data_IF_055156379417
#
_entry.id   IF_055156379417
#
_cell.length_a   1.000
_cell.length_b   1.000
_cell.length_c   1.000
_cell.angle_alpha   90.00
_cell.angle_beta   90.00
_cell.angle_gamma   90.00
#
_symmetry.space_group_name_H-M   'P 1'
#
loop_
_entity.id
_entity.type
_entity.pdbx_description
1 polymer ?
#
# COMPACT_ATOMS: atom_id res chain seq x y z
N UNK A 1 -9.41 -13.52 -1.17
CA UNK A 1 -9.03 -14.17 -2.43
C UNK A 1 -9.12 -13.74 -3.63
N UNK A 2 -10.27 -12.82 -4.25
CA UNK A 2 -10.26 -12.65 -5.58
C UNK A 2 -9.36 -11.24 -5.91
N UNK A 3 -9.50 -10.80 -5.03
CA UNK A 3 -8.52 -9.30 -5.13
C UNK A 3 -6.86 -9.64 -5.52
N UNK A 4 -6.56 -10.19 -4.46
CA UNK A 4 -5.06 -11.12 -4.20
C UNK A 4 -4.55 -11.55 -5.85
N UNK A 5 -5.84 -12.53 -6.30
CA UNK A 5 -5.76 -13.16 -7.72
C UNK A 5 -5.72 -12.16 -8.97
N UNK A 6 -6.51 -11.07 -8.53
CA UNK A 6 -6.50 -10.29 -9.46
C UNK A 6 -5.19 -9.05 -9.64
N UNK A 7 -4.76 -9.07 -8.48
CA UNK A 7 -3.61 -8.14 -8.14
C UNK A 7 -2.53 -8.56 -8.83
N UNK A 8 -2.13 -10.31 -7.95
CA UNK A 8 -1.35 -11.07 -8.95
C UNK A 8 -1.11 -11.35 -10.72
N UNK A 9 -2.74 -11.41 -11.13
CA UNK A 9 -2.42 -11.35 -12.83
C UNK A 9 -2.28 -9.98 -13.36
N UNK A 10 -2.42 -8.76 -12.36
CA UNK A 10 -2.10 -7.57 -12.94
C UNK A 10 -0.69 -6.74 -13.08
N UNK A 11 0.31 -7.55 -11.59
CA UNK A 11 1.69 -7.59 -11.74
C UNK A 11 1.99 -8.43 -13.21
N UNK A 12 1.44 -9.72 -13.17
CA UNK A 12 1.94 -10.67 -14.49
C UNK A 12 1.83 -9.98 -15.98
N UNK A 13 0.50 -9.18 -15.95
CA UNK A 13 0.57 -8.47 -17.21
C UNK A 13 1.71 -7.59 -17.72
N UNK A 14 1.38 -6.54 -16.69
CA UNK A 14 2.43 -5.67 -16.54
C UNK A 14 3.63 -5.94 -16.79
N UNK A 15 4.23 -7.40 -16.19
CA UNK A 15 5.93 -7.22 -16.09
C UNK A 15 6.62 -8.15 -17.39
N UNK A 16 5.37 -9.42 -17.48
CA UNK A 16 5.58 -10.38 -18.41
C UNK A 16 4.77 -10.33 -19.65
N UNK A 17 3.72 -9.54 -19.71
CA UNK A 17 3.00 -9.33 -20.94
C UNK A 17 1.73 -10.44 -20.97
N UNK A 18 0.64 -10.13 -21.59
CA UNK A 18 -0.70 -10.68 -21.56
C UNK A 18 -0.58 -12.50 -21.51
N UNK A 19 0.04 -13.11 -22.62
CA UNK A 19 0.81 -14.37 -22.27
C UNK A 19 1.04 -14.95 -21.27
N UNK A 20 0.87 -14.36 -20.17
CA UNK A 20 1.69 -14.89 -18.84
C UNK A 20 0.23 -15.52 -17.96
N UNK A 21 -0.77 -14.89 -18.43
CA UNK A 21 -1.75 -15.24 -17.10
C UNK A 21 -2.86 -16.64 -18.02
N UNK A 22 -3.29 -17.47 -17.30
CA UNK A 22 -3.43 -18.39 -18.03
C UNK A 22 -5.36 -18.00 -17.83
N UNK A 23 -6.60 -18.60 -18.95
CA UNK A 23 -7.83 -17.86 -19.22
C UNK A 23 -8.58 -17.62 -18.13
N UNK A 24 -8.17 -18.69 -17.07
CA UNK A 24 -9.59 -18.60 -15.63
C UNK A 24 -8.55 -18.00 -14.55
N UNK A 25 -7.38 -16.77 -14.54
CA UNK A 25 -6.74 -16.38 -13.86
C UNK A 25 -5.96 -17.29 -13.10
N UNK A 26 -4.79 -16.66 -12.43
CA UNK A 26 -3.53 -17.76 -11.70
C UNK A 26 -2.94 -18.26 -12.34
N UNK A 27 -2.12 -18.46 -13.50
CA UNK A 27 -1.47 -19.69 -13.82
C UNK A 27 -0.06 -20.03 -13.03
N UNK A 28 0.25 -21.13 -12.40
CA UNK A 28 1.46 -21.68 -12.66
C UNK A 28 1.33 -22.42 -10.83
N UNK A 29 1.23 -22.25 -9.79
CA UNK A 29 1.53 -22.93 -8.84
C UNK A 29 0.59 -22.20 -7.60
N UNK A 30 0.15 -23.28 -6.72
CA UNK A 30 -0.99 -23.24 -5.55
C UNK A 30 0.12 -22.67 -4.48
N UNK A 31 1.53 -22.19 -4.57
CA UNK A 31 2.52 -22.32 -3.35
C UNK A 31 2.62 -20.79 -3.63
N UNK A 32 3.13 -19.92 -4.79
CA UNK A 32 3.35 -19.08 -5.19
C UNK A 32 2.11 -17.88 -4.63
N UNK A 33 0.70 -18.12 -5.15
CA UNK A 33 -0.63 -17.80 -4.75
C UNK A 33 -0.55 -17.40 -3.31
N UNK A 34 -0.09 -18.64 -2.42
CA UNK A 34 0.01 -18.86 -0.83
C UNK A 34 0.95 -17.89 -0.30
N UNK A 35 2.33 -17.39 -1.38
CA UNK A 35 3.30 -16.69 -0.76
C UNK A 35 3.15 -15.22 -0.81
N UNK A 36 2.08 -15.04 -2.14
CA UNK A 36 1.81 -13.72 -2.35
C UNK A 36 0.46 -13.39 -1.48
N UNK A 37 -0.48 -14.12 -1.27
CA UNK A 37 -1.25 -13.75 0.25
C UNK A 37 -0.59 -13.37 1.40
N UNK A 38 0.06 -14.51 1.56
CA UNK A 38 0.77 -14.41 3.00
C UNK A 38 2.04 -13.26 2.98
N UNK A 39 2.64 -13.00 1.99
CA UNK A 39 2.98 -11.33 1.75
C UNK A 39 2.59 -10.26 1.88
N UNK A 40 1.21 -10.02 0.82
CA UNK A 40 0.48 -8.99 0.95
C UNK A 40 -0.36 -8.81 2.54
N UNK A 41 -0.47 -10.24 2.66
CA UNK A 41 -1.92 -9.96 4.35
C UNK A 41 -0.70 -9.33 5.47
N UNK A 42 0.82 -10.20 5.59
CA UNK A 42 1.30 -9.69 6.41
C UNK A 42 1.78 -8.50 6.29
N UNK A 43 2.35 -7.44 4.93
CA UNK A 43 2.36 -6.17 4.65
C UNK A 43 1.56 -5.03 5.52
N UNK A 44 0.14 -6.00 4.68
CA UNK A 44 -0.73 -5.47 5.31
C UNK A 44 -1.35 -5.25 6.94
N UNK A 45 -1.31 -6.31 7.71
CA UNK A 45 -0.95 -6.18 9.38
C UNK A 45 0.39 -5.56 9.91
N UNK A 46 1.17 -5.52 9.30
CA UNK A 46 2.06 -4.86 9.97
C UNK A 46 1.68 -3.25 9.86
N UNK A 47 1.83 -2.60 7.90
CA UNK A 47 1.14 -1.78 8.11
C UNK A 47 -0.01 -0.78 9.28
N UNK A 48 -0.68 -1.62 9.07
CA UNK A 48 -1.73 -1.27 9.80
C UNK A 48 -1.72 -1.20 11.30
N UNK A 49 -0.74 -1.95 11.77
CA UNK A 49 -0.47 -2.31 13.11
C UNK A 49 0.39 -0.94 13.60
N UNK A 50 1.38 -0.30 12.82
CA UNK A 50 2.21 0.42 12.66
C UNK A 50 1.19 1.80 12.48
N UNK A 51 0.97 1.56 11.49
CA UNK A 51 -0.31 3.40 11.63
C UNK A 51 -0.95 3.53 13.30
N UNK A 52 -1.35 2.73 13.26
CA UNK A 52 -2.14 2.15 14.54
C UNK A 52 -1.63 2.58 15.89
N UNK A 53 -0.69 1.90 16.24
CA UNK A 53 0.39 1.85 17.74
C UNK A 53 0.77 3.11 18.08
N UNK A 54 1.38 3.93 16.89
CA UNK A 54 1.52 5.48 17.15
C UNK A 54 0.37 6.49 17.64
N UNK A 55 -0.80 6.25 16.33
CA UNK A 55 -1.89 7.15 16.97
C UNK A 55 -2.12 6.79 18.65
N UNK A 56 -2.81 5.31 18.84
CA UNK A 56 -3.35 5.11 19.86
C UNK A 56 -2.26 5.67 21.42
N UNK A 57 -0.75 5.58 21.11
CA UNK A 57 -0.10 5.58 22.49
C UNK A 57 0.13 7.21 22.22
N UNK A 58 0.28 7.52 21.54
CA UNK A 58 0.16 9.23 21.57
C UNK A 58 -1.36 9.63 22.47
N UNK A 59 -2.51 8.89 21.76
CA UNK A 59 -3.39 9.78 22.39
C UNK A 59 -3.77 9.13 23.98
N UNK A 60 -3.10 7.94 24.41
CA UNK A 60 -3.37 7.39 25.90
C UNK A 60 -2.41 8.26 26.40
N UNK A 61 -1.09 8.70 26.19
CA UNK A 61 -0.35 9.47 26.63
C UNK A 61 -0.63 10.72 27.08
N UNK A 62 -1.74 11.32 26.03
CA UNK A 62 -1.98 12.81 26.34
C UNK A 62 -3.13 12.41 27.14
N UNK A 63 -3.84 11.33 27.33
CA UNK A 63 -4.80 10.92 28.45
C UNK A 63 -4.28 11.03 29.80
N UNK A 64 -3.10 10.51 29.68
CA UNK A 64 -2.93 10.06 31.26
C UNK A 64 -2.04 11.81 31.92
N UNK A 65 -1.35 12.18 31.15
CA UNK A 65 -0.82 13.55 31.37
C UNK A 65 -1.86 14.85 31.77
N UNK A 66 -2.86 15.15 30.97
CA UNK A 66 -3.44 16.33 30.83
C UNK A 66 -5.42 15.77 30.47
N UNK A 67 -5.96 15.48 31.78
CA UNK A 67 -7.19 14.26 31.34
C UNK A 67 -8.12 15.52 30.76
N UNK A 68 -8.03 16.83 30.84
CA UNK A 68 -8.79 17.92 30.55
C UNK A 68 -8.33 18.47 28.48
N UNK A 69 -7.28 17.99 28.06
CA UNK A 69 -6.71 17.92 26.85
C UNK A 69 -7.92 17.33 25.95
N UNK A 70 -8.96 17.07 26.25
CA UNK A 70 -10.08 16.30 25.22
C UNK A 70 -10.69 16.90 24.71
N UNK A 71 -10.81 18.61 24.74
CA UNK A 71 -11.44 19.79 24.28
C UNK A 71 -10.79 19.52 22.97
N UNK A 72 -9.39 19.23 22.48
CA UNK A 72 -8.67 19.78 21.89
C UNK A 72 -9.61 18.75 20.38
N UNK A 73 -9.64 19.42 19.12
CA UNK A 73 -10.30 18.62 18.08
C UNK A 73 -9.73 17.58 17.85
N UNK A 74 -10.77 16.37 17.48
CA UNK A 74 -9.96 15.16 16.85
C UNK A 74 -9.00 15.23 16.00
N UNK A 75 -9.46 15.98 15.39
CA UNK A 75 -8.12 16.79 13.87
C UNK A 75 -6.99 16.78 14.27
N UNK A 76 -6.48 17.09 15.32
CA UNK A 76 -5.31 17.76 15.64
C UNK A 76 -4.08 16.83 15.77
N UNK A 77 -4.77 15.56 16.87
CA UNK A 77 -4.24 14.64 17.62
C UNK A 77 -4.26 13.73 16.85
N UNK A 78 -5.07 13.33 15.47
CA UNK A 78 -4.96 12.96 14.59
C UNK A 78 -4.27 12.95 12.97
N UNK A 79 -3.52 14.30 13.73
CA UNK A 79 -2.53 14.89 12.52
C UNK A 79 -0.80 14.28 12.99
N UNK A 80 -0.78 14.60 14.50
CA UNK A 80 0.18 13.78 15.18
C UNK A 80 0.32 13.00 14.89
N UNK A 81 -0.25 11.57 15.41
CA UNK A 81 -0.28 10.51 15.02
C UNK A 81 -0.37 9.50 13.34
N UNK A 82 -0.48 10.46 12.69
CA UNK A 82 -0.28 10.23 11.31
C UNK A 82 1.25 10.67 10.61
N UNK A 83 1.24 11.70 11.09
CA UNK A 83 2.92 12.11 11.34
C UNK A 83 4.44 10.77 11.43
N UNK A 84 3.76 10.75 13.40
CA UNK A 84 4.50 10.05 13.57
C UNK A 84 4.49 8.18 12.82
N UNK A 85 3.45 7.85 12.33
CA UNK A 85 3.42 6.85 11.50
C UNK A 85 4.41 6.93 9.81
N UNK A 86 5.01 7.68 9.30
CA UNK A 86 5.54 7.88 8.43
C UNK A 86 6.88 6.98 8.55
N UNK A 87 7.39 6.36 9.14
CA UNK A 87 8.79 5.58 9.18
C UNK A 87 7.94 4.12 8.98
N UNK A 88 6.91 4.14 9.37
CA UNK A 88 6.51 2.92 9.17
C UNK A 88 6.00 2.78 8.04
N UNK A 89 5.39 3.53 7.04
CA UNK A 89 5.20 3.97 5.74
C UNK A 89 5.89 3.59 5.05
N UNK A 90 7.22 4.24 5.66
CA UNK A 90 8.34 3.91 4.97
C UNK A 90 8.80 2.64 4.59
N UNK A 91 8.77 2.02 5.73
CA UNK A 91 9.62 0.52 5.42
C UNK A 91 8.85 -0.12 4.71
N UNK A 92 7.26 -0.22 5.45
CA UNK A 92 6.07 -0.78 4.06
C UNK A 92 6.24 -0.43 2.65
N UNK A 93 6.39 0.98 2.09
CA UNK A 93 6.87 0.85 0.52
C UNK A 93 7.94 0.41 0.23
N UNK A 94 9.19 -0.17 0.95
CA UNK A 94 10.32 -0.82 0.56
C UNK A 94 9.78 -2.66 0.56
N UNK A 95 9.16 -2.55 1.23
CA UNK A 95 8.36 -4.32 1.06
C UNK A 95 7.77 -4.51 0.47
N UNK A 96 6.78 -3.53 -0.47
CA UNK A 96 6.08 -3.64 -1.28
C UNK A 96 6.27 -4.22 -2.58
N UNK A 97 7.88 -4.06 -2.71
CA UNK A 97 8.45 -4.65 -3.76
C UNK A 97 8.23 -5.95 -3.70
N UNK A 98 8.38 -6.98 -2.77
CA UNK A 98 8.59 -8.29 -2.92
C UNK A 98 7.14 -8.63 -3.39
N UNK A 99 5.95 -8.06 -3.59
CA UNK A 99 4.87 -8.57 -4.55
C UNK A 99 4.71 -8.86 -5.68
N UNK A 100 5.28 -7.88 -6.59
CA UNK A 100 5.72 -7.93 -8.13
C UNK A 100 6.87 -9.09 -7.91
N UNK A 101 8.07 -9.01 -7.04
CA UNK A 101 8.91 -10.27 -7.52
C UNK A 101 8.44 -11.62 -7.34
N UNK A 102 7.41 -11.48 -6.24
CA UNK A 102 6.63 -13.05 -5.74
C UNK A 102 5.62 -13.16 -7.30
N UNK A 103 5.04 -12.00 -7.76
CA UNK A 103 4.37 -12.41 -9.40
C UNK A 103 4.80 -13.30 -10.35
N UNK A 104 6.12 -12.33 -10.41
CA UNK A 104 7.34 -13.27 -11.63
C UNK A 104 8.11 -14.21 -11.14
N UNK A 105 7.52 -14.88 -10.04
CA UNK A 105 8.27 -15.80 -9.48
C UNK A 105 9.53 -15.80 -9.49
N UNK A 106 10.29 -14.43 -8.84
CA UNK A 106 11.25 -14.13 -8.81
C UNK A 106 12.35 -14.38 -7.28
N UNK A 107 13.07 -14.99 -7.32
CA UNK A 107 13.36 -15.56 -5.63
C UNK A 107 13.60 -13.87 -5.22
N UNK A 108 13.19 -13.25 -4.34
CA UNK A 108 13.46 -11.92 -3.57
C UNK A 108 13.82 -12.08 -2.44
N UNK A 109 15.02 -12.15 -1.40
CA UNK A 109 14.64 -12.00 0.23
C UNK A 109 14.24 -10.92 0.78
N UNK A 110 13.57 -10.73 1.93
CA UNK A 110 13.22 -9.31 2.32
C UNK A 110 14.53 -8.25 2.49
N UNK A 111 15.96 -9.00 2.70
CA UNK A 111 17.25 -8.81 2.77
C UNK A 111 17.66 -7.60 1.63
N UNK A 112 17.27 -8.48 0.21
CA UNK A 112 17.67 -7.75 -1.25
C UNK A 112 16.41 -7.14 -1.73
N UNK A 113 15.42 -6.98 -1.08
CA UNK A 113 14.41 -6.04 -1.46
C UNK A 113 14.82 -4.53 -0.16
N UNK A 114 15.25 -4.64 0.50
CA UNK A 114 15.98 -3.48 1.13
C UNK A 114 17.31 -2.87 0.96
N UNK A 115 17.61 -3.83 -0.16
CA UNK A 115 19.09 -3.66 -0.71
C UNK A 115 18.83 -3.02 -2.02
N UNK A 116 18.04 -3.10 -2.51
CA UNK A 116 17.63 -3.09 -4.25
C UNK A 116 17.20 -1.54 -4.06
N UNK A 117 15.95 -1.34 -3.13
CA UNK A 117 15.29 0.16 -2.64
C UNK A 117 16.56 1.05 -2.51
N UNK A 118 17.89 0.95 -1.79
CA UNK A 118 18.91 1.80 -1.27
C UNK A 118 18.67 2.76 -2.29
N UNK A 119 18.57 4.36 -1.71
CA UNK A 119 18.48 5.56 -2.05
C UNK A 119 17.52 5.41 -3.04
N UNK A 120 16.61 4.64 -3.43
CA UNK A 120 15.36 4.81 -3.96
C UNK A 120 13.71 4.92 -3.15
N UNK A 121 14.46 4.75 -2.06
CA UNK A 121 13.26 4.91 -0.22
C UNK A 121 12.55 5.63 -0.96
N UNK A 122 12.76 6.85 -0.43
CA UNK A 122 11.93 8.31 -0.74
C UNK A 122 10.99 8.16 -1.98
N UNK A 123 11.54 8.00 -3.02
CA UNK A 123 11.06 7.81 -4.30
C UNK A 123 9.90 7.20 -4.05
N UNK A 124 9.82 5.85 -3.81
CA UNK A 124 8.84 4.73 -3.25
C UNK A 124 7.93 5.22 -2.42
N UNK A 125 7.95 6.25 -1.25
CA UNK A 125 7.67 6.67 0.05
C UNK A 125 6.64 7.63 -0.87
N UNK A 126 6.97 8.89 -1.35
CA UNK A 126 6.45 9.77 -2.56
C UNK A 126 5.14 9.22 -3.38
N UNK A 127 5.72 7.72 -4.23
CA UNK A 127 4.61 7.35 -5.14
C UNK A 127 3.59 6.30 -4.75
N UNK A 128 4.14 5.10 -3.68
CA UNK A 128 3.37 4.42 -3.41
C UNK A 128 2.09 4.60 -1.81
N UNK A 129 3.76 5.62 -0.94
CA UNK A 129 2.79 5.88 0.62
C UNK A 129 1.89 7.21 0.16
N UNK A 130 1.83 7.98 -0.30
CA UNK A 130 1.63 9.08 -0.33
C UNK A 130 0.07 8.71 -1.69
N UNK A 131 0.02 8.03 -2.33
CA UNK A 131 -1.24 7.46 -3.13
C UNK A 131 -2.49 7.03 -2.42
N UNK A 132 -2.77 6.71 -1.34
CA UNK A 132 -3.80 6.30 -0.84
C UNK A 132 -4.01 7.70 0.28
N UNK A 133 -3.47 8.62 0.58
CA UNK A 133 -3.72 9.93 0.54
C UNK A 133 -3.92 10.96 0.06
N UNK A 134 -3.95 10.85 -1.19
CA UNK A 134 -3.97 11.72 -2.74
C UNK A 134 -5.23 11.19 -2.50
N UNK A 135 -5.69 9.79 -2.66
CA UNK A 135 -7.29 9.41 -3.08
C UNK A 135 -8.21 10.02 -1.87
N UNK A 136 -8.16 9.68 -0.71
CA UNK A 136 -8.09 9.91 0.60
C UNK A 136 -8.85 11.75 0.56
N UNK A 137 -8.16 12.39 0.02
CA UNK A 137 -7.90 13.50 -0.12
C UNK A 137 -8.92 14.47 -1.41
N UNK A 138 -8.76 13.58 -2.26
CA UNK A 138 -9.73 13.61 -3.69
C UNK A 138 -11.54 13.33 -2.97
N UNK A 139 -11.68 12.23 -2.48
CA UNK A 139 -12.75 11.68 -1.52
C UNK A 139 -13.83 12.93 -0.88
N UNK A 140 -12.51 12.83 0.10
CA UNK A 140 -13.15 14.21 1.20
C UNK A 140 -13.57 15.60 0.72
N UNK A 141 -12.56 15.78 -0.57
CA UNK A 141 -12.47 17.18 -1.77
C UNK A 141 -13.85 17.02 -1.80
N UNK A 142 -14.42 15.64 -2.75
CA UNK A 142 -15.81 15.58 -3.57
C UNK A 142 -17.15 15.40 -2.36
N UNK A 143 -16.79 14.94 -1.14
CA UNK A 143 -17.59 15.10 -0.14
C UNK A 143 -19.07 15.75 -0.21
N UNK A 144 -19.01 17.05 -0.38
CA UNK A 144 -19.65 18.24 -0.36
C UNK A 144 -20.60 18.64 -1.81
N UNK A 145 -19.88 17.81 -2.58
CA UNK A 145 -20.97 17.61 -3.64
C UNK A 145 -22.04 16.27 -3.95
N UNK A 146 -21.80 15.69 -2.94
CA UNK A 146 -23.13 14.16 -2.51
C UNK A 146 -24.06 14.70 -1.66
N UNK A 147 -25.38 14.38 -2.55
CA UNK A 147 -26.52 14.83 -1.44
C UNK A 147 -26.92 13.91 -0.25
N UNK A 148 -26.61 12.67 -0.46
CA UNK A 148 -26.74 11.30 0.41
C UNK A 148 -25.35 11.09 0.96
N UNK A 149 -25.65 10.72 1.81
CA UNK A 149 -24.35 9.74 2.38
C UNK A 149 -24.10 8.61 1.75
N UNK A 150 -24.82 7.84 1.25
CA UNK A 150 -25.37 6.60 0.50
C UNK A 150 -24.66 6.82 -0.93
N UNK A 151 -24.97 8.25 -1.22
CA UNK A 151 -24.52 8.07 -2.63
C UNK A 151 -23.07 8.66 -2.68
N UNK A 152 -22.42 9.69 -1.26
CA UNK A 152 -21.00 9.71 -1.73
C UNK A 152 -20.00 8.03 -0.87
N UNK A 153 -20.77 6.93 -0.31
CA UNK A 153 -20.16 5.79 -0.16
C UNK A 153 -20.20 4.94 -1.17
N UNK A 154 -21.28 5.08 -2.32
CA UNK A 154 -21.06 4.12 -3.37
C UNK A 154 -19.86 4.65 -4.13
N UNK A 155 -20.02 6.46 -4.44
CA UNK A 155 -18.47 7.19 -5.06
C UNK A 155 -17.46 6.75 -4.54
N UNK A 156 -17.27 6.83 -3.24
CA UNK A 156 -16.13 6.69 -2.52
C UNK A 156 -15.84 4.98 -3.44
N UNK A 157 -16.20 3.68 -2.86
CA UNK A 157 -15.91 2.56 -3.22
C UNK A 157 -15.64 2.60 -5.14
N UNK A 158 -16.55 2.83 -5.58
CA UNK A 158 -16.06 2.83 -7.01
C UNK A 158 -14.85 3.54 -7.36
N UNK A 159 -14.63 5.07 -6.72
CA UNK A 159 -13.46 5.45 -7.15
C UNK A 159 -11.64 4.64 -6.51
N UNK A 160 -11.99 3.77 -5.35
CA UNK A 160 -11.23 2.90 -5.09
C UNK A 160 -11.04 1.77 -5.49
N UNK A 161 -11.96 0.99 -6.11
CA UNK A 161 -11.56 0.13 -7.33
C UNK A 161 -11.01 0.47 -8.60
N UNK A 162 -11.38 1.91 -8.96
CA UNK A 162 -10.37 2.76 -9.97
C UNK A 162 -9.02 2.55 -9.72
N UNK A 163 -8.68 3.08 -8.66
CA UNK A 163 -7.68 3.35 -8.12
C UNK A 163 -6.26 2.59 -7.53
N UNK A 164 -6.79 1.18 -6.95
CA UNK A 164 -6.41 0.07 -6.71
C UNK A 164 -5.32 -0.51 -7.86
N UNK A 165 -5.84 -1.02 -9.27
CA UNK A 165 -4.96 -0.96 -10.75
C UNK A 165 -4.18 -0.15 -10.72
N UNK A 166 -4.17 1.09 -10.54
CA UNK A 166 -3.27 2.58 -10.66
C UNK A 166 -2.03 1.87 -9.66
N UNK A 167 -2.69 2.00 -8.29
CA UNK A 167 -1.35 1.78 -7.17
C UNK A 167 -0.78 0.38 -7.68
N UNK A 168 -0.67 -0.85 -7.95
CA UNK A 168 -0.61 -1.97 -8.84
C UNK A 168 0.66 -1.53 -9.94
N UNK A 169 -0.12 -1.14 -10.69
CA UNK A 169 0.64 -0.72 -11.88
C UNK A 169 1.88 0.11 -11.05
N UNK A 170 1.85 0.82 -10.56
CA UNK A 170 2.95 1.86 -10.12
C UNK A 170 4.19 1.33 -9.27
N UNK A 171 3.60 0.55 -8.51
CA UNK A 171 4.23 -0.17 -7.90
C UNK A 171 4.97 -1.47 -8.84
N UNK A 172 4.51 -2.10 -9.67
CA UNK A 172 5.13 -2.52 -11.09
C UNK A 172 6.30 -1.98 -11.85
N UNK A 173 5.74 -0.78 -12.31
CA UNK A 173 6.69 0.19 -12.67
C UNK A 173 7.80 0.50 -11.96
N UNK A 174 8.06 0.70 -10.69
CA UNK A 174 8.66 0.96 -10.05
C UNK A 174 9.61 -0.56 -9.81
N UNK A 175 9.50 -1.66 -9.61
CA UNK A 175 9.88 -2.94 -9.55
C UNK A 175 10.78 -3.00 -10.90
N UNK A 176 10.09 -2.56 -11.66
CA UNK A 176 10.77 -3.01 -13.40
C UNK A 176 11.94 -2.20 -13.28
N UNK A 177 11.73 -0.39 -12.59
CA UNK A 177 12.80 0.79 -12.84
C UNK A 177 13.92 -0.26 -11.58
N UNK A 178 13.45 -0.84 -10.74
CA UNK A 178 14.52 -0.87 -10.06
C UNK A 178 15.55 -1.90 -10.01
N UNK A 179 14.86 -3.08 -10.92
CA UNK A 179 15.09 -4.14 -11.89
C UNK A 179 16.50 -3.87 -12.98
N UNK A 180 16.64 -2.99 -13.66
CA UNK A 180 16.75 -2.24 -14.59
C UNK A 180 18.33 -1.80 -14.47
N UNK A 181 18.43 -1.09 -13.26
CA UNK A 181 19.50 -0.47 -12.92
C UNK A 181 20.25 -1.77 -11.67
N UNK A 182 19.32 -2.39 -11.04
CA UNK A 182 20.32 -3.49 -10.39
C UNK A 182 21.44 -4.32 -11.51
N UNK A 183 20.59 -4.98 -12.55
CA UNK A 183 21.52 -5.34 -13.68
C UNK A 183 22.45 -4.62 -14.57
N UNK A 184 22.42 -3.19 -14.34
CA UNK A 184 23.14 -2.34 -14.89
C UNK A 184 24.44 -1.84 -13.77
N UNK A 185 24.55 -2.29 -12.71
CA UNK A 185 25.79 -1.66 -11.78
C UNK A 185 26.93 -2.76 -11.32
#
# INVERSE_FOLDING_TARGET
MPLTLAALSCHRVLLLGPESVPSFGASGTQARDWRFVGMAAGLFVITNLLLQVPVTATFLFLQLDNPGLLSMEHDTISAIGRFAALPAIYVACRYSICLPAIATDRPMRMRQAWACTRGYGMRLLLLIGVSPWLLHFVQRSLADLFASDTDYAIASNLMFWLFLPLEIALLSICFRRLDQVDVAA
#
